data_IF_289761730654
#
_entry.id   IF_289761730654
#
_cell.length_a   1.000
_cell.length_b   1.000
_cell.length_c   1.000
_cell.angle_alpha   90.00
_cell.angle_beta   90.00
_cell.angle_gamma   90.00
#
_symmetry.space_group_name_H-M   'P 1'
#
loop_
_entity.id
_entity.type
_entity.pdbx_description
1 polymer ?
#
# COMPACT_ATOMS: atom_id res chain seq x y z
N UNK A 1 8.56 48.91 -1.97
CA UNK A 1 9.08 47.65 -1.80
C UNK A 1 9.91 46.96 -3.28
N UNK A 2 9.11 47.36 -4.47
CA UNK A 2 10.61 46.50 -5.23
C UNK A 2 11.92 47.39 -5.50
N UNK A 3 11.80 48.89 -5.74
CA UNK A 3 13.10 49.50 -4.91
C UNK A 3 13.64 49.12 -4.40
N UNK A 4 13.48 49.31 -3.12
CA UNK A 4 14.55 48.67 -1.98
C UNK A 4 15.06 47.28 -2.41
N UNK A 5 13.89 46.45 -2.67
CA UNK A 5 14.02 44.81 -2.87
C UNK A 5 15.25 45.12 -4.42
N UNK A 6 15.66 45.56 -5.12
CA UNK A 6 16.68 45.92 -5.74
C UNK A 6 17.55 46.47 -5.70
N UNK A 7 17.34 47.19 -4.73
CA UNK A 7 18.64 48.05 -3.98
C UNK A 7 19.58 47.32 -2.98
N UNK A 8 18.58 46.32 -2.32
CA UNK A 8 19.11 45.40 -1.25
C UNK A 8 19.13 44.41 -1.45
N UNK A 9 18.99 43.18 -2.54
CA UNK A 9 18.66 42.16 -2.67
C UNK A 9 20.04 40.74 -2.65
N UNK A 10 21.04 41.86 -2.92
CA UNK A 10 22.70 40.88 -2.86
C UNK A 10 23.25 41.41 -1.05
N UNK A 11 22.30 41.92 -0.34
CA UNK A 11 23.24 41.84 1.16
C UNK A 11 22.28 40.98 1.65
N UNK A 12 21.13 39.97 1.44
CA UNK A 12 20.22 39.05 2.31
C UNK A 12 20.24 37.87 0.91
N UNK A 13 20.34 38.03 0.09
CA UNK A 13 20.49 36.39 -1.14
C UNK A 13 21.62 35.99 -1.00
N UNK A 14 21.94 34.96 -0.97
CA UNK A 14 22.76 34.09 -1.73
C UNK A 14 23.20 34.44 -3.28
N UNK A 15 24.28 34.36 -3.37
CA UNK A 15 24.55 34.08 -5.16
C UNK A 15 24.27 32.65 -5.85
N UNK A 16 23.63 32.18 -5.84
CA UNK A 16 22.95 31.19 -6.49
C UNK A 16 21.70 31.19 -6.26
N UNK A 17 21.06 32.40 -4.95
CA UNK A 17 19.77 33.11 -5.21
C UNK A 17 19.38 34.16 -6.34
N UNK A 18 20.60 34.79 -6.48
CA UNK A 18 20.60 35.66 -7.38
C UNK A 18 20.82 35.61 -8.94
N UNK A 19 21.83 34.47 -9.14
CA UNK A 19 21.93 33.81 -10.38
C UNK A 19 20.55 33.28 -11.03
N UNK A 20 19.34 32.42 -9.99
CA UNK A 20 18.31 31.70 -9.73
C UNK A 20 17.43 33.65 -10.74
N UNK A 21 17.57 34.37 -9.74
CA UNK A 21 16.69 35.98 -10.49
C UNK A 21 17.38 36.36 -11.96
N UNK A 22 18.23 35.91 -12.06
CA UNK A 22 18.96 36.57 -13.66
C UNK A 22 18.90 35.46 -14.52
N UNK A 23 18.59 34.13 -14.36
CA UNK A 23 18.78 33.41 -15.61
C UNK A 23 17.52 32.55 -15.05
N UNK A 24 16.36 32.67 -16.34
CA UNK A 24 15.06 32.09 -16.30
C UNK A 24 15.06 30.58 -17.45
N UNK A 25 16.73 30.22 -17.58
CA UNK A 25 16.76 28.75 -17.94
C UNK A 25 16.47 27.79 -16.42
N UNK A 26 17.00 28.21 -15.30
CA UNK A 26 17.07 27.61 -14.67
C UNK A 26 15.54 27.62 -13.64
N UNK A 27 14.71 27.92 -14.58
CA UNK A 27 12.98 27.84 -13.98
C UNK A 27 12.70 26.81 -14.81
N UNK A 28 13.02 26.36 -15.25
CA UNK A 28 12.71 24.99 -16.24
C UNK A 28 12.88 23.15 -15.47
N UNK A 29 13.88 23.64 -14.66
CA UNK A 29 14.37 21.87 -14.01
C UNK A 29 13.44 22.14 -12.78
N UNK A 30 12.54 21.66 -12.26
CA UNK A 30 11.91 20.77 -10.86
C UNK A 30 11.90 21.49 -9.74
N UNK A 31 12.78 22.22 -9.32
CA UNK A 31 13.32 22.96 -8.12
C UNK A 31 12.45 24.33 -7.89
N UNK A 32 12.31 24.84 -9.37
CA UNK A 32 12.11 26.57 -9.18
C UNK A 32 10.93 27.00 -8.44
N UNK A 33 10.30 26.57 -7.71
CA UNK A 33 9.06 26.25 -6.39
C UNK A 33 9.73 26.71 -5.89
N UNK A 34 10.25 25.93 -5.20
CA UNK A 34 11.43 25.69 -3.85
C UNK A 34 12.18 27.06 -3.93
N UNK A 35 12.80 27.39 -5.03
CA UNK A 35 13.95 28.65 -4.98
C UNK A 35 13.25 29.61 -4.87
N UNK A 36 11.75 30.07 -5.53
CA UNK A 36 11.10 31.24 -5.72
C UNK A 36 10.76 31.41 -4.07
N UNK A 37 10.05 30.28 -3.21
CA UNK A 37 10.23 30.55 -2.33
C UNK A 37 10.87 30.71 -1.26
N UNK A 38 11.79 30.42 -1.15
CA UNK A 38 13.06 30.57 -0.43
C UNK A 38 13.92 31.94 -0.29
N UNK A 39 13.76 32.51 -1.00
CA UNK A 39 14.44 33.99 -1.87
C UNK A 39 12.83 34.48 -1.16
N UNK A 40 11.28 34.49 -1.81
CA UNK A 40 10.86 35.13 -0.82
C UNK A 40 10.41 35.16 0.94
N UNK A 41 10.82 34.22 1.12
CA UNK A 41 11.42 34.02 2.79
C UNK A 41 12.56 34.78 3.34
N UNK A 42 13.50 34.73 2.08
CA UNK A 42 14.45 35.42 2.99
C UNK A 42 14.28 36.86 2.66
N UNK A 43 13.49 37.54 1.29
CA UNK A 43 13.16 39.07 1.27
C UNK A 43 11.99 39.14 2.25
N UNK A 44 11.05 38.34 2.65
CA UNK A 44 10.23 38.97 4.06
C UNK A 44 11.25 39.00 5.15
N UNK A 45 11.89 38.56 5.44
CA UNK A 45 12.46 38.57 6.65
C UNK A 45 13.81 39.55 6.82
N UNK A 46 14.39 40.05 5.87
CA UNK A 46 15.47 40.93 5.04
C UNK A 46 14.77 42.35 5.75
N UNK A 47 13.57 42.38 4.28
CA UNK A 47 12.24 43.57 4.57
C UNK A 47 11.58 43.53 6.10
N UNK A 48 11.30 42.48 6.94
CA UNK A 48 10.91 43.20 8.05
C UNK A 48 11.71 43.50 9.46
N UNK A 49 13.12 42.96 8.89
CA UNK A 49 13.81 43.90 9.88
C UNK A 49 14.54 45.13 9.78
N UNK A 50 14.71 45.66 8.47
CA UNK A 50 14.80 47.14 8.18
C UNK A 50 13.75 47.91 8.85
N UNK A 51 12.51 47.77 8.46
CA UNK A 51 11.40 48.22 9.15
C UNK A 51 10.67 47.70 10.16
N UNK A 52 11.45 47.21 11.22
CA UNK A 52 10.86 47.32 12.22
C UNK A 52 10.37 48.49 12.93
N UNK A 53 9.16 48.60 12.49
CA UNK A 53 7.87 49.62 13.24
C UNK A 53 7.85 49.54 14.64
N UNK A 54 7.89 50.63 15.47
CA UNK A 54 7.74 50.78 17.33
C UNK A 54 6.59 50.27 17.45
N UNK A 55 5.76 50.03 16.50
CA UNK A 55 4.42 49.57 16.91
C UNK A 55 4.27 47.64 16.69
N UNK A 56 4.55 47.03 18.02
CA UNK A 56 4.24 45.64 18.61
C UNK A 56 2.88 44.99 18.02
N UNK A 57 2.03 45.88 17.88
CA UNK A 57 0.75 44.88 16.82
C UNK A 57 1.05 45.20 15.41
N UNK A 58 1.87 45.56 14.90
CA UNK A 58 2.22 45.35 13.67
C UNK A 58 2.80 43.92 13.16
N UNK A 59 3.93 44.05 13.98
CA UNK A 59 4.93 42.64 14.43
C UNK A 59 4.22 41.25 14.86
N UNK A 60 2.60 41.54 15.67
CA UNK A 60 2.30 40.25 16.38
C UNK A 60 1.18 39.88 14.76
N UNK A 61 0.15 40.69 14.21
CA UNK A 61 0.08 40.32 13.09
C UNK A 61 0.62 40.35 11.93
N UNK A 62 1.64 40.42 11.76
CA UNK A 62 2.09 39.69 10.62
C UNK A 62 3.28 38.07 10.93
N UNK A 63 3.27 38.23 12.44
CA UNK A 63 3.86 36.40 12.71
C UNK A 63 2.54 35.82 12.92
N UNK A 64 1.08 36.17 13.12
CA UNK A 64 -0.10 35.61 13.00
C UNK A 64 -0.34 35.33 11.38
N UNK A 65 0.01 36.04 10.37
CA UNK A 65 -0.24 35.90 9.16
C UNK A 65 0.68 34.93 8.58
N UNK A 66 1.76 34.80 9.45
CA UNK A 66 3.01 33.81 8.78
C UNK A 66 2.63 32.70 9.01
N UNK A 67 1.94 32.46 10.34
CA UNK A 67 1.47 31.26 10.98
C UNK A 67 0.09 30.83 10.71
N UNK A 68 -0.88 31.26 9.94
CA UNK A 68 -1.76 30.98 9.21
C UNK A 68 -1.79 30.71 7.67
N UNK A 69 -0.83 31.26 7.39
CA UNK A 69 0.07 31.04 6.13
C UNK A 69 0.66 29.29 5.89
N UNK A 70 1.43 28.92 7.03
CA UNK A 70 2.47 27.55 7.42
C UNK A 70 1.12 26.62 7.86
N UNK A 71 -0.20 26.77 8.41
CA UNK A 71 -1.27 25.88 8.96
C UNK A 71 -2.22 25.83 7.72
N UNK A 72 -1.93 26.75 6.36
CA UNK A 72 -3.00 26.50 5.35
C UNK A 72 -2.05 25.99 4.32
N UNK A 73 -1.18 25.50 4.46
CA UNK A 73 -0.22 25.04 3.50
C UNK A 73 0.17 23.55 4.27
N UNK A 74 0.48 23.29 5.16
CA UNK A 74 -0.14 22.07 5.86
C UNK A 74 -1.26 21.26 5.60
N UNK A 75 -3.04 22.19 6.01
CA UNK A 75 -3.46 21.78 5.75
C UNK A 75 -4.11 21.50 4.08
N UNK A 76 -3.53 21.80 3.39
CA UNK A 76 -3.49 21.58 1.71
C UNK A 76 -2.67 20.43 1.23
N UNK A 77 -1.53 20.32 1.89
CA UNK A 77 -0.52 19.07 1.73
C UNK A 77 -1.74 17.62 2.62
N UNK A 78 -1.99 18.16 3.83
CA UNK A 78 -2.97 17.14 4.29
C UNK A 78 -3.55 16.27 3.42
N UNK A 79 -4.76 17.49 2.82
CA UNK A 79 -5.94 16.99 1.73
C UNK A 79 -5.44 16.30 0.46
N UNK A 80 -4.35 16.68 -0.05
CA UNK A 80 -3.57 16.35 -1.70
C UNK A 80 -3.27 15.02 -0.87
N UNK A 81 -2.90 14.45 0.43
CA UNK A 81 -2.22 13.26 0.69
C UNK A 81 -3.97 12.69 0.73
N UNK A 82 -5.14 12.72 1.62
CA UNK A 82 -6.31 12.39 1.67
C UNK A 82 -6.92 11.93 0.65
N UNK A 83 -6.79 13.12 -0.39
CA UNK A 83 -7.56 12.89 -1.76
C UNK A 83 -6.80 12.10 -2.75
N UNK A 84 -5.86 11.82 -2.46
CA UNK A 84 -4.49 10.60 -3.08
C UNK A 84 -5.04 8.90 -3.12
N UNK A 85 -5.26 9.18 -1.18
CA UNK A 85 -5.83 7.36 -0.58
C UNK A 85 -7.09 7.54 -1.29
N UNK A 86 -7.88 8.13 -1.28
CA UNK A 86 -9.68 8.01 -1.19
C UNK A 86 -9.75 7.52 -3.30
N UNK A 87 -8.97 8.57 -3.96
CA UNK A 87 -8.71 7.95 -5.12
C UNK A 87 -8.14 6.55 -5.61
N UNK A 88 -7.51 6.15 -4.53
CA UNK A 88 -6.90 4.73 -4.77
C UNK A 88 -8.17 3.50 -4.71
N UNK A 89 -8.45 3.61 -3.28
CA UNK A 89 -9.86 3.16 -2.87
C UNK A 89 -10.69 2.93 -3.87
N UNK A 90 -11.46 3.92 -4.60
CA UNK A 90 -12.54 4.37 -5.32
C UNK A 90 -12.03 3.62 -6.62
N UNK A 91 -10.86 3.02 -7.06
CA UNK A 91 -10.19 2.92 -7.82
C UNK A 91 -10.63 1.24 -7.13
N UNK A 92 -10.07 0.96 -6.58
CA UNK A 92 -10.13 -0.88 -6.46
C UNK A 92 -11.59 -1.23 -6.10
N UNK A 93 -12.29 -0.49 -5.22
CA UNK A 93 -13.43 -0.52 -4.84
C UNK A 93 -14.26 -0.56 -6.40
N UNK A 94 -14.30 0.00 -7.62
CA UNK A 94 -14.83 0.25 -8.89
C UNK A 94 -14.27 -1.00 -9.50
N UNK A 95 -13.16 -1.59 -9.51
CA UNK A 95 -12.56 -2.29 -10.00
C UNK A 95 -13.24 -3.48 -9.59
N UNK A 96 -13.40 -3.64 -8.36
CA UNK A 96 -14.20 -5.08 -7.70
C UNK A 96 -15.79 -4.90 -7.86
N UNK A 97 -16.07 -3.90 -8.01
CA UNK A 97 -17.76 -3.95 -8.63
C UNK A 97 -17.76 -4.04 -10.05
N UNK A 98 -16.55 -3.68 -10.87
CA UNK A 98 -16.91 -4.21 -12.37
C UNK A 98 -16.71 -5.52 -12.52
N UNK A 99 -15.77 -6.17 -11.89
CA UNK A 99 -14.74 -7.63 -11.64
C UNK A 99 -16.25 -8.85 -11.16
N UNK A 100 -17.96 -7.90 -10.17
CA UNK A 100 -18.82 -8.82 -9.67
C UNK A 100 -19.08 -9.94 -10.87
N UNK A 101 -19.86 -9.52 -11.96
CA UNK A 101 -20.13 -10.37 -12.95
C UNK A 101 -19.17 -10.99 -13.75
N UNK A 102 -18.35 -10.67 -14.15
CA UNK A 102 -17.45 -11.29 -14.72
C UNK A 102 -16.29 -12.30 -14.14
N UNK A 103 -16.25 -12.07 -13.07
CA UNK A 103 -15.25 -13.03 -12.51
C UNK A 103 -16.01 -14.42 -12.40
N UNK A 104 -14.70 -15.37 -12.93
CA UNK A 104 -14.86 -16.55 -13.29
C UNK A 104 -14.99 -17.65 -11.44
N UNK A 105 -15.82 -17.80 -11.73
CA UNK A 105 -16.15 -18.61 -10.00
C UNK A 105 -16.06 -19.99 -9.87
N UNK A 106 -15.28 -20.54 -9.20
CA UNK A 106 -15.17 -21.63 -8.35
C UNK A 106 -16.11 -22.58 -8.48
N UNK A 107 -16.44 -23.58 -9.16
CA UNK A 107 -17.27 -24.90 -8.78
C UNK A 107 -16.34 -25.94 -8.02
N UNK A 108 -17.17 -26.80 -6.74
CA UNK A 108 -16.86 -27.76 -6.04
C UNK A 108 -16.44 -28.72 -6.77
N UNK A 109 -15.28 -29.27 -7.25
CA UNK A 109 -15.40 -30.29 -8.27
C UNK A 109 -15.27 -31.78 -7.37
N UNK A 110 -15.95 -32.57 -8.22
CA UNK A 110 -15.95 -34.01 -6.71
C UNK A 110 -14.56 -34.52 -6.31
N UNK A 111 -15.30 -34.47 -5.31
CA UNK A 111 -14.29 -35.05 -4.08
C UNK A 111 -13.40 -35.96 -4.60
N UNK A 112 -12.31 -36.49 -4.45
CA UNK A 112 -11.26 -37.45 -4.57
C UNK A 112 -11.19 -38.04 -3.16
N UNK A 113 -11.61 -39.34 -3.25
CA UNK A 113 -11.79 -40.09 -1.91
C UNK A 113 -10.58 -40.60 -1.81
N UNK A 114 -10.30 -39.78 -0.49
CA UNK A 114 -8.83 -40.03 0.20
C UNK A 114 -9.09 -41.68 1.34
N UNK A 115 -8.50 -42.59 0.77
CA UNK A 115 -8.79 -44.03 1.80
C UNK A 115 -8.11 -43.05 3.22
N UNK A 116 -9.26 -43.06 4.13
CA UNK A 116 -8.74 -42.80 5.60
C UNK A 116 -8.08 -43.83 5.67
N UNK A 117 -6.51 -43.61 6.26
CA UNK A 117 -5.52 -43.86 7.38
C UNK A 117 -5.63 -44.48 8.23
N UNK A 118 -5.37 -45.19 8.90
CA UNK A 118 -5.32 -45.85 10.37
C UNK A 118 -4.96 -44.25 11.13
N UNK A 119 -5.08 -44.08 12.31
CA UNK A 119 -4.73 -43.14 12.98
C UNK A 119 -5.77 -42.09 13.01
N UNK A 120 -5.81 -41.17 14.58
CA UNK A 120 -6.65 -40.22 14.86
C UNK A 120 -6.67 -39.24 13.92
N UNK A 121 -7.81 -38.13 13.75
CA UNK A 121 -7.78 -37.25 12.39
C UNK A 121 -6.80 -36.29 12.88
N UNK A 122 -6.20 -35.40 11.79
CA UNK A 122 -5.59 -34.11 12.68
C UNK A 122 -6.05 -33.32 11.59
N UNK A 123 -5.86 -32.29 11.99
CA UNK A 123 -6.06 -30.83 10.95
C UNK A 123 -4.63 -30.16 10.06
N UNK A 124 -4.87 -29.90 9.02
CA UNK A 124 -3.85 -29.66 8.46
C UNK A 124 -3.87 -27.95 8.91
N UNK A 125 -2.40 -27.46 8.31
CA UNK A 125 -2.42 -25.63 8.54
C UNK A 125 -1.51 -26.03 7.05
N UNK A 126 -1.82 -24.82 6.73
CA UNK A 126 -1.21 -24.09 4.70
C UNK A 126 -1.16 -22.81 5.63
N UNK A 127 0.17 -22.00 5.81
CA UNK A 127 0.18 -21.34 6.63
C UNK A 127 1.44 -19.96 5.04
N UNK A 128 0.70 -18.75 5.11
CA UNK A 128 1.33 -17.81 3.99
C UNK A 128 1.81 -16.42 4.51
N UNK A 129 2.64 -15.88 4.89
CA UNK A 129 2.79 -14.50 4.68
C UNK A 129 4.07 -13.94 3.82
N UNK A 130 4.15 -12.79 3.89
CA UNK A 130 5.38 -12.17 3.26
C UNK A 130 5.33 -12.77 1.98
N UNK A 131 4.20 -12.20 1.03
CA UNK A 131 3.95 -12.81 -0.38
C UNK A 131 4.45 -11.39 -1.38
N UNK A 132 4.31 -10.82 -0.50
CA UNK A 132 4.64 -9.30 -1.73
C UNK A 132 4.46 -9.09 -2.84
N UNK A 133 3.45 -9.82 -3.61
CA UNK A 133 3.06 -9.45 -4.46
C UNK A 133 3.43 -8.09 -5.59
N UNK A 134 4.21 -8.38 -6.51
CA UNK A 134 5.12 -7.10 -7.43
C UNK A 134 6.36 -6.60 -6.63
N UNK A 135 6.97 -7.08 -5.60
CA UNK A 135 8.65 -7.00 -5.36
C UNK A 135 9.18 -7.30 -6.32
N UNK A 136 10.14 -7.01 -6.32
CA UNK A 136 11.38 -7.50 -7.80
C UNK A 136 12.98 -7.08 -6.92
N UNK A 137 13.24 -8.35 -6.66
CA UNK A 137 14.93 -8.55 -6.65
C UNK A 137 15.78 -9.30 -7.73
N UNK A 138 16.97 -8.71 -8.02
CA UNK A 138 17.66 -9.26 -8.86
C UNK A 138 18.98 -8.83 -8.91
N UNK A 139 19.65 -10.05 -7.81
CA UNK A 139 21.05 -9.42 -7.33
C UNK A 139 21.67 -11.17 -7.45
N UNK A 140 23.03 -11.11 -6.63
CA UNK A 140 23.56 -12.06 -6.88
C UNK A 140 23.26 -13.47 -5.74
N UNK A 141 22.40 -12.79 -4.71
CA UNK A 141 22.22 -13.67 -3.73
C UNK A 141 20.93 -14.10 -3.75
N UNK A 142 19.54 -13.02 -4.32
CA UNK A 142 18.41 -13.73 -4.52
C UNK A 142 17.72 -12.82 -5.94
N UNK A 143 17.11 -13.91 -6.52
CA UNK A 143 15.77 -13.43 -7.44
C UNK A 143 14.47 -13.63 -7.28
N UNK A 144 14.00 -12.49 -7.27
CA UNK A 144 12.28 -12.39 -6.65
C UNK A 144 11.76 -11.73 -7.11
N UNK A 145 9.93 -12.07 -7.82
CA UNK A 145 9.66 -11.34 -8.83
C UNK A 145 7.81 -12.25 -8.95
N UNK A 146 6.69 -11.70 -9.28
CA UNK A 146 5.87 -12.03 -9.24
C UNK A 146 5.49 -13.40 -9.73
N UNK A 147 6.39 -13.95 -10.83
CA UNK A 147 6.48 -15.25 -11.69
C UNK A 147 7.18 -16.06 -11.12
N UNK A 148 8.10 -15.48 -10.04
CA UNK A 148 8.97 -16.59 -9.32
C UNK A 148 7.87 -16.90 -8.27
N UNK A 149 7.30 -15.87 -7.43
CA UNK A 149 6.27 -16.01 -6.36
C UNK A 149 5.00 -16.86 -7.01
N UNK A 150 4.35 -17.08 -7.90
CA UNK A 150 3.77 -18.20 -8.38
C UNK A 150 4.03 -19.37 -8.10
N UNK A 151 5.55 -19.71 -8.85
CA UNK A 151 6.31 -21.49 -8.97
C UNK A 151 6.46 -21.61 -7.43
N UNK A 152 6.56 -20.68 -6.88
CA UNK A 152 7.10 -21.10 -5.29
C UNK A 152 6.09 -21.44 -4.71
N UNK A 153 4.97 -20.26 -4.68
CA UNK A 153 3.33 -21.16 -4.17
C UNK A 153 2.19 -22.46 -4.58
N UNK A 154 2.73 -22.21 -6.25
CA UNK A 154 2.69 -23.79 -6.73
C UNK A 154 3.30 -24.97 -6.32
N UNK A 155 4.61 -24.72 -6.30
CA UNK A 155 5.46 -25.90 -5.53
C UNK A 155 4.85 -25.75 -4.10
N UNK A 156 4.50 -25.23 -3.08
CA UNK A 156 4.40 -25.35 -2.12
C UNK A 156 3.09 -25.74 -1.70
N UNK A 157 2.10 -25.45 -2.84
CA UNK A 157 0.75 -26.01 -2.43
C UNK A 157 0.62 -27.87 -2.72
N UNK A 158 1.36 -28.08 -3.83
CA UNK A 158 1.57 -29.31 -4.33
C UNK A 158 2.40 -30.42 -3.30
N UNK A 159 3.50 -29.90 -2.62
CA UNK A 159 4.19 -30.43 -2.07
C UNK A 159 3.08 -30.65 -0.45
N UNK A 160 2.79 -29.57 -0.36
CA UNK A 160 1.47 -29.40 1.28
C UNK A 160 0.81 -30.54 0.97
N UNK A 161 -0.11 -30.49 -0.24
CA UNK A 161 -1.18 -31.50 -0.60
C UNK A 161 -0.14 -33.00 -0.57
N UNK A 162 0.76 -33.26 -1.25
CA UNK A 162 1.39 -34.59 -0.69
C UNK A 162 1.99 -35.18 0.55
N UNK A 163 2.16 -33.98 1.21
CA UNK A 163 2.49 -34.53 2.88
C UNK A 163 1.57 -34.51 3.66
N UNK A 164 0.41 -33.98 3.06
CA UNK A 164 -1.07 -34.19 3.73
C UNK A 164 -1.54 -35.46 3.62
N UNK A 165 -1.52 -35.80 2.20
CA UNK A 165 -2.10 -37.59 2.22
C UNK A 165 -1.40 -38.36 2.74
N UNK A 166 -0.45 -38.21 3.64
CA UNK A 166 0.41 -39.34 4.00
C UNK A 166 0.30 -38.92 5.76
N UNK A 167 -0.30 -38.21 5.60
CA UNK A 167 -0.89 -37.57 7.49
C UNK A 167 -2.61 -37.71 7.93
N UNK A 168 -3.32 -38.34 7.54
CA UNK A 168 -4.67 -38.61 7.93
C UNK A 168 -5.12 -36.91 8.18
N UNK A 169 -5.25 -36.27 7.35
CA UNK A 169 -6.30 -34.98 7.46
C UNK A 169 -7.28 -34.94 7.10
N UNK A 170 -8.44 -34.47 7.91
CA UNK A 170 -9.63 -34.14 7.72
C UNK A 170 -10.06 -32.77 7.23
N UNK A 171 -9.29 -31.84 7.73
CA UNK A 171 -9.62 -30.20 7.31
C UNK A 171 -8.53 -29.76 7.11
N UNK A 172 -8.67 -28.51 6.31
CA UNK A 172 -7.51 -27.63 5.86
C UNK A 172 -7.50 -26.83 6.64
N UNK A 173 -6.87 -25.55 6.87
CA UNK A 173 -6.66 -24.19 7.32
C UNK A 173 -5.83 -23.79 6.80
N UNK A 174 -6.47 -22.65 5.96
CA UNK A 174 -5.50 -21.61 5.01
C UNK A 174 -5.42 -20.45 5.58
N UNK A 175 -4.14 -20.32 6.41
CA UNK A 175 -3.81 -18.69 7.07
C UNK A 175 -3.24 -17.76 6.60
N UNK A 176 -3.16 -16.66 5.90
CA UNK A 176 -3.12 -15.84 5.77
C UNK A 176 -2.38 -14.42 6.38
N UNK A 177 -1.21 -14.77 6.85
CA UNK A 177 -0.39 -13.89 7.70
C UNK A 177 -0.08 -11.98 7.40
N UNK A 178 -0.71 -11.85 6.22
CA UNK A 178 -0.51 -10.52 6.04
C UNK A 178 0.80 -10.43 5.43
N UNK A 179 0.84 -8.99 4.66
CA UNK A 179 1.60 -8.47 4.00
C UNK A 179 1.76 -9.21 1.82
N UNK A 180 0.83 -9.42 1.71
CA UNK A 180 0.31 -10.26 0.80
C UNK A 180 1.24 -9.41 -0.72
N UNK A 181 1.13 -8.18 -0.46
CA UNK A 181 1.43 -7.14 -1.53
C UNK A 181 2.81 -6.06 -1.35
N UNK A 182 3.38 -6.18 -2.28
CA UNK A 182 4.54 -5.13 -1.94
C UNK A 182 4.00 -3.60 -1.33
N UNK A 183 2.57 -3.25 -2.34
CA UNK A 183 2.53 -2.03 -1.67
C UNK A 183 2.40 -0.67 -1.36
N UNK A 184 2.39 0.25 -0.71
CA UNK A 184 2.65 1.79 -1.45
C UNK A 184 3.56 1.99 -0.25
N UNK A 185 3.93 1.92 1.30
CA UNK A 185 4.32 2.00 2.28
C UNK A 185 5.91 2.46 1.76
N UNK A 186 7.08 1.97 1.07
CA UNK A 186 8.02 2.40 0.54
C UNK A 186 7.95 2.52 -0.49
N UNK A 187 8.73 3.85 -0.89
CA UNK A 187 9.18 4.66 -2.19
C UNK A 187 9.70 3.91 -3.22
N UNK A 188 10.81 3.20 -2.48
CA UNK A 188 11.67 1.97 -3.71
C UNK A 188 10.96 1.22 -3.90
N UNK A 189 10.12 0.21 -3.16
CA UNK A 189 9.14 -0.21 -3.81
C UNK A 189 8.40 -0.11 -4.55
N UNK A 190 8.19 0.83 -4.57
CA UNK A 190 6.68 1.12 -5.53
C UNK A 190 7.31 2.16 -7.03
N UNK A 191 8.87 2.58 -6.72
CA UNK A 191 9.37 2.43 -8.54
C UNK A 191 9.74 1.51 -8.85
N UNK A 192 10.49 0.69 -8.26
CA UNK A 192 11.11 -0.52 -8.72
C UNK A 192 10.22 -1.64 -9.47
N UNK A 193 8.33 -1.62 -8.48
CA UNK A 193 7.73 -2.57 -9.56
C UNK A 193 7.22 -2.38 -10.69
N UNK A 194 6.85 -3.60 -10.98
CA UNK A 194 6.59 -3.64 -12.89
C UNK A 194 4.58 -3.41 -12.45
N UNK A 195 4.05 -3.75 -11.05
CA UNK A 195 2.98 -4.04 -11.01
C UNK A 195 2.67 -2.49 -9.94
N UNK A 196 1.18 -2.10 -10.56
CA UNK A 196 1.00 -1.01 -9.69
C UNK A 196 -0.31 -2.27 -8.76
N UNK A 197 -0.04 -0.94 -7.53
CA UNK A 197 -0.86 -1.92 -6.44
C UNK A 197 -2.31 -2.34 -6.84
N UNK A 198 -3.17 -1.73 -7.89
CA UNK A 198 -4.61 -2.48 -8.12
C UNK A 198 -4.43 -3.66 -9.01
N UNK A 199 -2.99 -4.14 -9.89
CA UNK A 199 -2.91 -5.36 -10.44
C UNK A 199 -1.96 -6.03 -9.18
N UNK A 200 -1.06 -5.57 -8.29
CA UNK A 200 -0.55 -6.82 -7.15
C UNK A 200 -1.79 -7.52 -6.64
N UNK A 201 -3.04 -6.16 -5.78
CA UNK A 201 -4.08 -7.05 -5.36
C UNK A 201 -4.90 -7.68 -6.01
N UNK A 202 -5.10 -7.54 -7.05
CA UNK A 202 -5.88 -8.58 -8.48
C UNK A 202 -5.21 -10.15 -8.86
N UNK A 203 -4.07 -9.71 -8.89
CA UNK A 203 -2.81 -10.73 -9.04
C UNK A 203 -2.84 -11.52 -8.07
N UNK A 204 -2.69 -11.06 -6.64
CA UNK A 204 -2.64 -12.26 -5.04
C UNK A 204 -3.37 -12.20 -4.96
N UNK A 205 -4.80 -11.82 -5.24
CA UNK A 205 -6.19 -12.40 -5.14
C UNK A 205 -6.33 -13.52 -5.71
N UNK A 206 -6.54 -13.79 -6.95
CA UNK A 206 -6.68 -14.62 -7.76
C UNK A 206 -5.66 -16.16 -7.68
N UNK A 207 -3.95 -15.67 -7.59
CA UNK A 207 -3.33 -16.15 -7.14
C UNK A 207 -3.49 -17.13 -6.17
N UNK A 208 -4.20 -16.67 -4.96
CA UNK A 208 -4.67 -17.18 -3.48
C UNK A 208 -5.98 -17.97 -4.02
N UNK A 209 -6.64 -17.58 -4.77
CA UNK A 209 -8.15 -18.19 -5.08
C UNK A 209 -7.55 -19.60 -5.82
N UNK A 210 -6.69 -19.39 -6.65
CA UNK A 210 -6.33 -20.54 -7.21
C UNK A 210 -6.07 -21.83 -6.54
N UNK A 211 -5.16 -21.17 -5.44
CA UNK A 211 -4.44 -22.15 -4.79
C UNK A 211 -5.38 -22.72 -3.46
N UNK A 212 -6.25 -21.94 -3.14
CA UNK A 212 -7.20 -22.21 -2.47
C UNK A 212 -8.03 -23.25 -2.73
N UNK A 213 -8.69 -23.02 -3.90
CA UNK A 213 -9.61 -24.13 -5.15
C UNK A 213 -8.86 -25.76 -5.22
N UNK A 214 -7.36 -25.36 -5.26
CA UNK A 214 -6.99 -26.74 -5.87
C UNK A 214 -6.72 -27.50 -4.39
N UNK A 215 -6.56 -26.83 -3.34
CA UNK A 215 -6.84 -27.47 -1.93
C UNK A 215 -7.81 -28.27 -1.29
N UNK A 216 -9.12 -27.44 -2.10
CA UNK A 216 -10.72 -27.19 -1.80
C UNK A 216 -10.84 -29.08 -2.65
N UNK A 217 -10.30 -29.27 -3.67
CA UNK A 217 -9.97 -30.74 -4.35
C UNK A 217 -10.55 -31.99 -3.76
N UNK A 218 -9.94 -32.13 -2.94
CA UNK A 218 -9.18 -32.59 -1.66
C UNK A 218 -9.78 -32.89 -0.28
N UNK A 219 -9.58 -31.28 0.28
CA UNK A 219 -9.86 -31.32 1.63
C UNK A 219 -11.26 -30.11 1.96
N UNK A 220 -11.90 -30.07 2.96
CA UNK A 220 -12.37 -28.50 3.73
C UNK A 220 -11.96 -27.97 3.62
N UNK A 221 -12.04 -26.58 3.86
CA UNK A 221 -11.13 -25.35 3.67
C UNK A 221 -11.44 -24.35 4.40
N UNK A 222 -10.80 -24.09 5.36
CA UNK A 222 -11.50 -22.83 6.40
C UNK A 222 -10.17 -21.86 6.02
N UNK A 223 -10.51 -20.67 5.88
CA UNK A 223 -9.98 -19.90 5.28
C UNK A 223 -9.80 -18.19 6.61
N UNK A 224 -8.16 -18.27 7.12
CA UNK A 224 -8.75 -16.73 8.24
C UNK A 224 -7.38 -15.89 7.31
N UNK A 225 -7.79 -14.65 7.49
CA UNK A 225 -6.67 -13.60 6.82
C UNK A 225 -6.35 -12.48 8.07
N UNK A 226 -5.17 -12.11 8.39
CA UNK A 226 -4.66 -11.27 8.71
C UNK A 226 -4.34 -10.10 8.18
N UNK A 227 -4.43 -8.72 8.67
CA UNK A 227 -3.67 -7.56 8.02
C UNK A 227 -1.84 -7.93 8.50
N UNK A 228 -1.33 -7.18 7.14
CA UNK A 228 -0.02 -6.76 7.18
C UNK A 228 0.41 -5.24 7.56
N UNK A 229 1.27 -5.10 7.60
CA UNK A 229 2.03 -3.77 7.53
C UNK A 229 2.31 -3.31 6.19
N UNK A 230 2.95 -4.07 4.88
CA UNK A 230 2.39 -3.47 3.89
C UNK A 230 1.06 -3.64 3.11
N UNK A 231 0.40 -4.08 3.58
CA UNK A 231 -1.30 -3.98 3.13
C UNK A 231 -1.97 -2.70 3.32
N UNK A 232 -0.99 -1.87 4.13
CA UNK A 232 -1.90 -0.47 4.52
C UNK A 232 -2.26 0.80 3.47
N UNK A 233 -3.00 1.27 3.52
CA UNK A 233 -3.91 2.29 2.04
C UNK A 233 -3.06 3.40 2.85
N UNK A 234 -2.74 3.78 3.94
CA UNK A 234 -1.48 4.38 4.82
C UNK A 234 0.13 4.27 4.91
N UNK A 235 0.89 5.01 3.98
CA UNK A 235 2.57 4.90 4.21
C UNK A 235 2.51 5.27 5.65
N UNK A 236 2.41 5.74 6.32
CA UNK A 236 2.52 6.21 7.86
C UNK A 236 1.40 6.19 8.73
N UNK A 237 2.32 5.53 9.94
CA UNK A 237 2.05 4.28 10.31
C UNK A 237 0.80 5.10 11.39
N UNK A 238 1.09 6.42 12.08
CA UNK A 238 0.14 7.25 13.06
C UNK A 238 -1.18 7.82 12.51
N UNK A 239 -1.08 7.43 11.10
CA UNK A 239 -2.36 7.54 10.40
C UNK A 239 -3.34 6.51 9.96
N UNK A 240 -3.23 5.42 10.22
CA UNK A 240 -3.76 4.42 10.06
C UNK A 240 -4.96 3.95 10.56
N UNK A 241 -5.73 3.68 10.04
CA UNK A 241 -6.88 2.83 10.59
C UNK A 241 -6.85 1.14 9.69
N UNK A 242 -7.35 0.28 11.38
CA UNK A 242 -6.44 -0.91 10.65
C UNK A 242 -7.92 -1.53 10.07
N UNK A 243 -9.10 -1.07 9.74
CA UNK A 243 -9.87 -1.51 8.99
C UNK A 243 -9.83 -1.10 7.83
N UNK A 244 -8.74 -0.17 6.95
CA UNK A 244 -8.16 0.88 6.18
C UNK A 244 -7.05 -0.03 5.56
N UNK A 245 -7.49 -1.36 5.08
CA UNK A 245 -6.39 -2.24 4.49
C UNK A 245 -6.48 -2.97 3.36
N UNK A 246 -5.84 -2.79 2.50
CA UNK A 246 -5.78 -3.78 0.63
C UNK A 246 -6.17 -5.54 1.29
N UNK A 247 -5.57 -5.99 2.74
CA UNK A 247 -6.19 -6.80 2.74
C UNK A 247 -7.70 -7.36 2.38
N UNK A 248 -8.48 -6.40 3.24
CA UNK A 248 -9.81 -6.29 3.05
C UNK A 248 -9.94 -6.66 1.05
N UNK A 249 -9.67 -5.25 0.37
CA UNK A 249 -10.25 -5.73 -0.98
C UNK A 249 -9.79 -7.16 -1.65
N UNK A 250 -8.75 -7.90 -0.85
CA UNK A 250 -8.00 -8.99 -0.98
C UNK A 250 -9.01 -10.11 -1.11
N UNK A 251 -9.03 -9.89 0.37
CA UNK A 251 -10.19 -11.31 1.02
C UNK A 251 -11.59 -11.38 0.16
N UNK A 252 -12.14 -9.76 -0.42
CA UNK A 252 -13.15 -9.93 -0.96
C UNK A 252 -13.30 -9.92 -2.33
N UNK A 253 -12.34 -10.52 -3.05
CA UNK A 253 -12.12 -10.69 -4.49
C UNK A 253 -12.13 -12.66 -4.25
N UNK A 254 -11.27 -12.87 -3.19
CA UNK A 254 -11.09 -14.13 -3.11
C UNK A 254 -12.64 -14.55 -2.72
N UNK A 255 -13.27 -13.82 -1.79
CA UNK A 255 -14.75 -14.33 -1.48
C UNK A 255 -15.29 -14.69 -2.84
N UNK A 256 -15.73 -13.48 -3.63
CA UNK A 256 -16.47 -13.56 -4.56
C UNK A 256 -15.61 -14.71 -5.72
N UNK A 257 -14.75 -14.79 -6.25
CA UNK A 257 -14.03 -16.42 -7.21
C UNK A 257 -14.51 -17.33 -6.12
N UNK A 258 -14.33 -17.60 -4.90
CA UNK A 258 -14.91 -18.67 -3.99
C UNK A 258 -16.22 -19.04 -3.46
N UNK A 259 -17.38 -18.00 -4.18
CA UNK A 259 -18.29 -18.25 -3.32
C UNK A 259 -19.51 -19.22 -4.10
N UNK A 260 -19.10 -20.01 -4.55
CA UNK A 260 -19.79 -21.32 -5.14
C UNK A 260 -18.85 -22.68 -5.01
N UNK A 261 -18.16 -22.40 -4.41
CA UNK A 261 -17.12 -23.72 -3.62
C UNK A 261 -17.70 -23.56 -1.97
N UNK A 262 -18.86 -24.50 -2.07
CA UNK A 262 -19.53 -25.02 -0.68
C UNK A 262 -18.52 -26.19 0.18
N UNK A 263 -16.76 -25.92 0.11
CA UNK A 263 -16.13 -26.92 0.54
C UNK A 263 -15.05 -25.42 1.17
N UNK A 264 -15.59 -24.72 0.93
CA UNK A 264 -14.75 -23.16 0.95
C UNK A 264 -15.13 -22.81 2.25
N UNK A 265 -14.82 -22.25 3.41
CA UNK A 265 -15.36 -21.26 4.41
C UNK A 265 -14.68 -20.17 5.29
N UNK A 266 -15.36 -18.89 4.93
CA UNK A 266 -14.23 -17.64 5.62
C UNK A 266 -14.19 -18.04 7.46
N UNK A 267 -13.25 -17.86 7.44
CA UNK A 267 -13.57 -17.54 9.09
C UNK A 267 -13.73 -16.20 9.48
N UNK A 268 -14.94 -15.84 10.52
CA UNK A 268 -15.51 -14.85 11.42
C UNK A 268 -14.06 -14.24 12.27
N UNK A 269 -13.79 -13.25 12.03
CA UNK A 269 -12.34 -12.34 12.80
C UNK A 269 -13.46 -11.26 13.68
N UNK A 270 -12.91 -11.24 14.74
CA UNK A 270 -12.76 -10.54 16.03
C UNK A 270 -12.54 -8.91 15.96
N UNK A 271 -11.26 -9.10 14.90
CA UNK A 271 -10.93 -7.47 14.97
C UNK A 271 -9.67 -8.49 13.81
N UNK A 272 -9.15 -7.08 12.87
CA UNK A 272 -8.27 -8.15 12.08
C UNK A 272 -6.49 -8.54 12.79
N UNK A 273 -6.64 -8.45 13.67
CA UNK A 273 -5.70 -9.67 14.06
C UNK A 273 -6.01 -10.96 15.14
N UNK A 274 -7.11 -11.16 15.05
CA UNK A 274 -7.60 -12.54 15.49
C UNK A 274 -8.65 -13.27 15.41
N UNK A 275 -8.64 -14.29 15.10
CA UNK A 275 -9.52 -15.01 14.53
C UNK A 275 -10.16 -16.60 15.01
N UNK A 276 -11.65 -16.28 15.44
CA UNK A 276 -12.34 -17.81 16.07
C UNK A 276 -12.79 -18.63 15.19
#
# INVERSE_FOLDING_TARGET
>A
FLLWFNENKESFLTKKQLNFLEDESIAVNGNASHYRRRIYDATLKAYSKQFNSEDERINELQNKILQLKIEKEKLKNERNHCNAQVRIIARVEHLIECMKDDIQKFEAKERLEIVPRKGLPRDGVIFLSDLHMGAETDNILDCYNPEILEKKLKYYIETSLAYAEEQNIEEMYFLLGGDLISGIIHNVNRFDSRLNVSEQIIRVAYLLSDAINEVSERYNVKVAITNGNHDRIVAERDNHIEEENFTTFINEIIKLKLSENKRVEFLEQDDCTLTR
#
